data_IF_918498197089
#
_entry.id   IF_918498197089
#
_cell.length_a   1.000
_cell.length_b   1.000
_cell.length_c   1.000
_cell.angle_alpha   90.00
_cell.angle_beta   90.00
_cell.angle_gamma   90.00
#
_symmetry.space_group_name_H-M   'P 1'
#
loop_
_entity.id
_entity.type
_entity.pdbx_description
1 polymer ?
2 non-polymer ?
3 non-polymer ?
4 water ?
#
# COMPACT_ATOMS: atom_id res chain seq x y z
N UNK A 1 11.01 14.40 6.03
CA UNK A 1 9.79 15.10 5.55
C UNK A 1 8.52 14.51 6.16
N UNK A 2 7.42 15.24 5.98
CA UNK A 2 6.09 14.83 6.42
C UNK A 2 5.35 14.90 5.11
N UNK A 3 5.01 13.74 4.57
CA UNK A 3 4.36 13.67 3.27
C UNK A 3 2.86 13.45 3.35
N UNK A 4 2.09 14.31 2.67
CA UNK A 4 0.63 14.15 2.64
C UNK A 4 0.25 13.24 1.48
N UNK A 5 -0.95 12.67 1.57
CA UNK A 5 -1.43 11.70 0.60
C UNK A 5 -2.43 12.14 -0.47
N UNK A 6 -2.36 13.41 -0.85
CA UNK A 6 -3.25 13.92 -1.89
C UNK A 6 -2.89 13.32 -3.27
N UNK A 7 -1.61 12.99 -3.44
CA UNK A 7 -1.14 12.35 -4.67
C UNK A 7 -0.30 11.15 -4.19
N UNK A 8 -0.03 10.22 -5.10
CA UNK A 8 0.75 9.04 -4.75
C UNK A 8 2.09 9.44 -4.13
N UNK A 9 2.49 8.80 -3.00
CA UNK A 9 3.78 9.17 -2.40
C UNK A 9 4.97 8.57 -3.17
N UNK A 10 5.32 9.19 -4.31
CA UNK A 10 6.46 8.74 -5.14
C UNK A 10 7.74 9.46 -4.70
N UNK A 11 8.85 8.73 -4.67
CA UNK A 11 10.14 9.27 -4.26
C UNK A 11 11.18 8.72 -5.19
N UNK A 12 12.36 9.31 -5.09
CA UNK A 12 13.50 8.91 -5.90
C UNK A 12 14.24 7.82 -5.17
N UNK A 13 14.59 6.77 -5.90
CA UNK A 13 15.36 5.70 -5.32
C UNK A 13 16.52 5.45 -6.29
N UNK A 14 17.72 5.27 -5.74
CA UNK A 14 18.91 5.01 -6.53
C UNK A 14 19.34 3.60 -6.20
N UNK A 15 19.50 2.78 -7.22
CA UNK A 15 19.89 1.41 -6.98
C UNK A 15 20.72 0.87 -8.14
N UNK A 16 21.97 0.55 -7.84
CA UNK A 16 22.87 0.04 -8.85
C UNK A 16 23.19 1.15 -9.81
N UNK A 17 23.45 2.33 -9.24
CA UNK A 17 23.76 3.48 -10.06
C UNK A 17 22.56 4.08 -10.78
N UNK A 18 21.54 3.27 -11.04
CA UNK A 18 20.32 3.72 -11.73
C UNK A 18 19.31 4.43 -10.82
N UNK A 19 18.81 5.56 -11.30
CA UNK A 19 17.81 6.34 -10.58
C UNK A 19 16.43 5.94 -11.10
N UNK A 20 15.50 5.79 -10.15
CA UNK A 20 14.13 5.42 -10.44
C UNK A 20 13.16 6.04 -9.42
N UNK A 21 11.89 5.77 -9.64
CA UNK A 21 10.85 6.29 -8.78
C UNK A 21 10.09 5.11 -8.22
N UNK A 22 9.70 5.21 -6.96
CA UNK A 22 8.96 4.14 -6.33
C UNK A 22 7.94 4.71 -5.38
N UNK A 23 6.90 3.94 -5.16
CA UNK A 23 5.81 4.30 -4.28
C UNK A 23 6.06 3.89 -2.82
N UNK A 24 5.94 4.83 -1.88
CA UNK A 24 6.12 4.50 -0.46
C UNK A 24 4.80 3.79 -0.13
N UNK A 25 4.88 2.48 0.07
CA UNK A 25 3.69 1.65 0.27
C UNK A 25 3.61 0.99 1.65
N UNK A 26 2.79 1.54 2.55
CA UNK A 26 2.66 0.97 3.88
C UNK A 26 1.76 -0.27 3.85
N UNK A 27 1.11 -0.48 2.71
CA UNK A 27 0.26 -1.64 2.53
C UNK A 27 1.02 -2.83 1.95
N UNK A 28 2.29 -2.63 1.59
CA UNK A 28 3.15 -3.69 1.05
C UNK A 28 4.15 -4.21 2.11
N UNK A 29 4.19 -5.52 2.30
CA UNK A 29 5.10 -6.13 3.28
C UNK A 29 6.53 -6.02 2.77
N UNK A 30 6.64 -6.21 1.46
CA UNK A 30 7.90 -6.22 0.73
C UNK A 30 8.03 -5.10 -0.31
N UNK A 31 9.26 -4.92 -0.77
CA UNK A 31 9.63 -3.93 -1.76
C UNK A 31 9.64 -4.68 -3.08
N UNK A 32 8.86 -4.23 -4.04
CA UNK A 32 8.80 -4.94 -5.32
C UNK A 32 9.18 -4.02 -6.46
N UNK A 33 10.18 -4.46 -7.25
CA UNK A 33 10.70 -3.68 -8.38
C UNK A 33 10.69 -4.36 -9.75
N UNK A 34 10.74 -3.50 -10.77
CA UNK A 34 10.82 -3.92 -12.16
C UNK A 34 12.22 -4.54 -12.27
N UNK A 35 12.52 -5.24 -13.36
CA UNK A 35 13.86 -5.83 -13.49
C UNK A 35 14.95 -4.77 -13.27
N UNK A 36 15.86 -5.05 -12.34
CA UNK A 36 16.95 -4.13 -12.04
C UNK A 36 18.29 -4.73 -12.49
N UNK A 37 18.21 -5.90 -13.12
CA UNK A 37 19.39 -6.64 -13.60
C UNK A 37 20.47 -6.64 -12.51
N UNK A 38 20.08 -7.14 -11.34
CA UNK A 38 20.95 -7.20 -10.17
C UNK A 38 21.88 -8.41 -10.21
N UNK A 39 23.15 -8.22 -9.79
CA UNK A 39 24.12 -9.33 -9.78
C UNK A 39 23.78 -10.23 -8.61
N UNK A 40 24.35 -11.43 -8.61
CA UNK A 40 24.10 -12.34 -7.50
C UNK A 40 23.00 -13.34 -7.71
N UNK A 41 22.88 -14.23 -6.73
CA UNK A 41 21.87 -15.28 -6.75
C UNK A 41 20.54 -14.71 -6.25
N UNK A 42 19.45 -15.44 -6.49
CA UNK A 42 18.12 -15.02 -6.07
C UNK A 42 17.30 -16.26 -5.78
N UNK A 43 16.17 -16.08 -5.13
CA UNK A 43 15.30 -17.21 -4.83
C UNK A 43 13.94 -16.86 -5.37
N UNK A 44 13.36 -17.77 -6.15
CA UNK A 44 12.04 -17.46 -6.67
C UNK A 44 11.02 -17.55 -5.54
N UNK A 45 9.92 -16.83 -5.70
CA UNK A 45 8.83 -16.86 -4.72
C UNK A 45 7.58 -16.26 -5.35
N UNK A 46 6.46 -16.39 -4.64
CA UNK A 46 5.20 -15.85 -5.10
C UNK A 46 4.76 -14.83 -4.06
N UNK A 47 4.18 -13.73 -4.52
CA UNK A 47 3.64 -12.71 -3.63
C UNK A 47 2.30 -12.39 -4.22
N UNK A 48 1.42 -11.82 -3.41
CA UNK A 48 0.11 -11.49 -3.93
C UNK A 48 -0.26 -10.05 -3.65
N UNK A 49 -1.26 -9.57 -4.36
CA UNK A 49 -1.70 -8.22 -4.13
C UNK A 49 -3.19 -8.29 -4.30
N UNK A 50 -3.77 -7.20 -4.76
CA UNK A 50 -5.20 -7.16 -5.00
C UNK A 50 -5.13 -7.73 -6.43
N UNK A 51 -6.00 -8.67 -6.77
CA UNK A 51 -5.97 -9.18 -8.13
C UNK A 51 -5.29 -10.50 -8.42
N UNK A 52 -4.64 -11.11 -7.44
CA UNK A 52 -3.99 -12.37 -7.73
C UNK A 52 -2.54 -12.39 -7.31
N UNK A 53 -1.80 -13.37 -7.80
CA UNK A 53 -0.41 -13.54 -7.43
C UNK A 53 0.58 -13.37 -8.58
N UNK A 54 1.82 -13.04 -8.25
CA UNK A 54 2.85 -12.90 -9.27
C UNK A 54 4.13 -13.62 -8.82
N UNK A 55 4.94 -14.02 -9.79
CA UNK A 55 6.19 -14.70 -9.50
C UNK A 55 7.25 -13.62 -9.51
N UNK A 56 8.12 -13.63 -8.50
CA UNK A 56 9.19 -12.66 -8.39
C UNK A 56 10.50 -13.38 -8.05
N UNK A 57 11.62 -12.68 -8.21
CA UNK A 57 12.95 -13.18 -7.85
C UNK A 57 13.40 -12.38 -6.64
N UNK A 58 13.79 -13.06 -5.58
CA UNK A 58 14.22 -12.38 -4.37
C UNK A 58 15.74 -12.17 -4.24
N UNK A 59 16.17 -10.91 -4.14
CA UNK A 59 17.58 -10.56 -3.98
C UNK A 59 17.79 -9.93 -2.62
N UNK A 60 18.68 -10.51 -1.82
CA UNK A 60 18.96 -10.00 -0.48
C UNK A 60 20.20 -9.10 -0.47
N UNK A 61 20.32 -8.32 0.59
CA UNK A 61 21.45 -7.41 0.80
C UNK A 61 21.72 -6.40 -0.31
N UNK A 62 20.65 -5.87 -0.88
CA UNK A 62 20.73 -4.89 -1.96
C UNK A 62 20.91 -3.48 -1.40
N UNK A 63 21.98 -2.79 -1.80
CA UNK A 63 22.18 -1.43 -1.30
C UNK A 63 21.24 -0.52 -2.07
N UNK A 64 20.35 0.18 -1.38
CA UNK A 64 19.45 1.06 -2.10
C UNK A 64 19.32 2.41 -1.42
N UNK A 65 19.21 3.47 -2.21
CA UNK A 65 19.09 4.78 -1.61
C UNK A 65 17.73 5.39 -1.83
N UNK A 66 17.08 5.78 -0.73
CA UNK A 66 15.73 6.36 -0.74
C UNK A 66 15.71 7.73 -0.07
N UNK A 67 15.47 8.79 -0.84
CA UNK A 67 15.46 10.16 -0.29
C UNK A 67 16.73 10.48 0.49
N UNK A 68 17.89 10.18 -0.08
CA UNK A 68 19.14 10.46 0.60
C UNK A 68 19.45 9.55 1.79
N UNK A 69 18.57 8.58 2.04
CA UNK A 69 18.73 7.60 3.11
C UNK A 69 19.27 6.33 2.46
N UNK A 70 20.40 5.82 2.96
CA UNK A 70 21.00 4.58 2.42
C UNK A 70 20.57 3.38 3.27
N UNK A 71 20.01 2.37 2.62
CA UNK A 71 19.55 1.18 3.32
C UNK A 71 19.99 -0.07 2.56
N UNK A 72 19.88 -1.22 3.21
CA UNK A 72 20.28 -2.46 2.59
C UNK A 72 19.13 -3.40 2.91
N UNK A 73 18.61 -4.06 1.89
CA UNK A 73 17.52 -4.95 2.15
C UNK A 73 17.19 -5.86 1.01
N UNK A 74 16.15 -6.64 1.22
CA UNK A 74 15.66 -7.57 0.23
C UNK A 74 14.78 -6.82 -0.76
N UNK A 75 15.03 -7.07 -2.05
CA UNK A 75 14.26 -6.48 -3.13
C UNK A 75 13.66 -7.66 -3.88
N UNK A 76 12.38 -7.55 -4.21
CA UNK A 76 11.71 -8.60 -4.95
C UNK A 76 11.51 -8.02 -6.35
N UNK A 77 12.03 -8.72 -7.36
CA UNK A 77 11.91 -8.29 -8.75
C UNK A 77 10.86 -9.12 -9.53
N UNK A 78 10.04 -8.40 -10.29
CA UNK A 78 9.01 -9.09 -11.04
C UNK A 78 8.12 -8.18 -11.85
N UNK A 79 6.98 -8.71 -12.32
CA UNK A 79 5.96 -8.03 -13.14
C UNK A 79 4.99 -7.12 -12.39
N UNK A 80 5.54 -6.14 -11.68
CA UNK A 80 4.69 -5.21 -10.98
C UNK A 80 4.51 -4.01 -11.92
N UNK A 81 3.27 -3.47 -11.99
CA UNK A 81 2.97 -2.31 -12.86
C UNK A 81 3.72 -1.07 -12.38
N UNK A 82 4.11 -1.07 -11.10
CA UNK A 82 4.83 0.06 -10.52
C UNK A 82 5.75 -0.35 -9.34
N UNK A 83 6.85 0.39 -9.15
CA UNK A 83 7.80 0.12 -8.07
C UNK A 83 7.15 0.41 -6.71
N UNK A 84 7.39 -0.46 -5.75
CA UNK A 84 6.80 -0.32 -4.44
C UNK A 84 7.88 -0.47 -3.35
N UNK A 85 7.98 0.52 -2.45
CA UNK A 85 8.94 0.44 -1.34
C UNK A 85 8.06 -0.08 -0.22
N UNK A 86 8.25 -1.32 0.20
CA UNK A 86 7.43 -1.90 1.25
C UNK A 86 7.95 -1.63 2.65
N UNK A 87 7.24 -2.15 3.65
CA UNK A 87 7.59 -1.96 5.07
C UNK A 87 8.97 -2.47 5.45
N UNK A 88 9.50 -3.41 4.69
CA UNK A 88 10.82 -3.92 5.03
C UNK A 88 11.86 -2.80 4.89
N UNK A 89 11.63 -1.85 3.98
CA UNK A 89 12.58 -0.76 3.77
C UNK A 89 12.10 0.54 4.39
N UNK A 90 10.78 0.70 4.51
CA UNK A 90 10.20 1.89 5.12
C UNK A 90 10.68 1.96 6.57
N UNK A 91 10.80 0.81 7.24
CA UNK A 91 11.27 0.79 8.63
C UNK A 91 12.73 1.23 8.74
N UNK A 92 13.54 0.85 7.75
CA UNK A 92 14.96 1.19 7.75
C UNK A 92 15.18 2.69 7.66
N UNK A 93 14.23 3.44 7.11
CA UNK A 93 14.41 4.89 7.03
C UNK A 93 13.71 5.65 8.15
N UNK A 94 13.16 4.89 9.10
CA UNK A 94 12.44 5.45 10.23
C UNK A 94 11.09 6.02 9.84
N UNK A 95 10.47 5.46 8.80
CA UNK A 95 9.17 5.95 8.33
C UNK A 95 7.97 5.47 9.19
N UNK A 96 7.12 6.42 9.57
CA UNK A 96 5.93 6.11 10.35
C UNK A 96 4.66 6.70 9.69
N UNK A 97 3.48 6.18 10.06
CA UNK A 97 2.22 6.72 9.59
C UNK A 97 1.80 7.59 10.76
N UNK A 98 1.33 8.80 10.49
CA UNK A 98 0.93 9.69 11.58
C UNK A 98 -0.39 10.40 11.33
N UNK A 99 -1.20 10.53 12.36
CA UNK A 99 -2.46 11.26 12.25
C UNK A 99 -3.02 11.50 13.63
N UNK B 1 -1.99 9.32 16.44
CA UNK B 1 -1.00 8.32 16.89
C UNK B 1 0.17 8.24 15.91
N UNK B 2 1.28 7.66 16.36
CA UNK B 2 2.43 7.47 15.49
C UNK B 2 2.49 5.97 15.35
N UNK B 3 2.42 5.49 14.12
CA UNK B 3 2.43 4.06 13.88
C UNK B 3 3.70 3.65 13.14
N UNK B 4 4.56 2.88 13.81
CA UNK B 4 5.79 2.38 13.20
C UNK B 4 5.37 1.21 12.28
N UNK B 5 6.22 0.84 11.32
CA UNK B 5 5.87 -0.17 10.33
C UNK B 5 6.49 -1.55 10.41
N UNK B 6 6.86 -1.93 11.63
CA UNK B 6 7.48 -3.23 11.87
C UNK B 6 6.47 -4.35 11.65
N UNK B 7 5.19 -4.02 11.81
CA UNK B 7 4.15 -5.00 11.55
C UNK B 7 3.15 -4.24 10.69
N UNK B 8 2.20 -4.95 10.08
CA UNK B 8 1.18 -4.32 9.22
C UNK B 8 0.34 -3.26 9.95
N UNK B 9 0.15 -2.07 9.34
CA UNK B 9 -0.64 -1.05 10.03
C UNK B 9 -2.15 -1.30 10.02
N UNK B 10 -2.60 -2.17 10.91
CA UNK B 10 -4.02 -2.50 11.02
C UNK B 10 -4.65 -1.64 12.11
N UNK B 11 -5.79 -1.04 11.78
CA UNK B 11 -6.51 -0.18 12.70
C UNK B 11 -7.99 -0.58 12.69
N UNK B 12 -8.74 -0.10 13.67
CA UNK B 12 -10.16 -0.40 13.76
C UNK B 12 -10.95 0.61 12.93
N UNK B 13 -11.96 0.13 12.20
CA UNK B 13 -12.83 1.01 11.43
C UNK B 13 -14.26 0.65 11.76
N UNK B 14 -15.15 1.63 11.72
CA UNK B 14 -16.54 1.35 11.98
C UNK B 14 -17.27 1.78 10.73
N UNK B 15 -17.90 0.82 10.06
CA UNK B 15 -18.65 1.08 8.84
C UNK B 15 -19.97 0.32 8.89
N UNK B 16 -21.05 1.01 8.54
CA UNK B 16 -22.36 0.38 8.51
C UNK B 16 -22.77 -0.17 9.86
N UNK B 17 -22.20 0.41 10.91
CA UNK B 17 -22.54 -0.01 12.26
C UNK B 17 -21.66 -1.09 12.87
N UNK B 18 -20.77 -1.68 12.08
CA UNK B 18 -19.91 -2.73 12.61
C UNK B 18 -18.43 -2.38 12.67
N UNK B 19 -17.78 -2.87 13.73
CA UNK B 19 -16.35 -2.71 13.95
C UNK B 19 -15.60 -3.77 13.13
N UNK B 20 -14.61 -3.33 12.35
CA UNK B 20 -13.80 -4.21 11.52
C UNK B 20 -12.37 -3.75 11.64
N UNK B 21 -11.49 -4.47 10.96
CA UNK B 21 -10.08 -4.16 10.94
C UNK B 21 -9.74 -3.83 9.52
N UNK B 22 -8.87 -2.87 9.36
CA UNK B 22 -8.48 -2.44 8.04
C UNK B 22 -7.02 -2.02 8.04
N UNK B 23 -6.40 -2.17 6.88
CA UNK B 23 -5.00 -1.83 6.67
C UNK B 23 -4.88 -0.40 6.13
N UNK B 24 -4.02 0.41 6.75
CA UNK B 24 -3.79 1.78 6.28
C UNK B 24 -2.72 1.61 5.21
N UNK B 25 -3.15 1.78 3.96
CA UNK B 25 -2.32 1.56 2.79
C UNK B 25 -2.09 2.82 1.97
N UNK B 26 -0.89 3.39 2.06
CA UNK B 26 -0.56 4.60 1.31
C UNK B 26 -0.34 4.30 -0.18
N UNK B 27 -0.23 3.02 -0.51
CA UNK B 27 -0.04 2.64 -1.90
C UNK B 27 -1.34 2.42 -2.65
N UNK B 28 -2.48 2.50 -1.95
CA UNK B 28 -3.78 2.31 -2.59
C UNK B 28 -4.43 3.67 -2.86
N UNK B 29 -4.85 3.91 -4.10
CA UNK B 29 -5.48 5.18 -4.45
C UNK B 29 -6.87 5.20 -3.87
N UNK B 30 -7.44 4.00 -3.78
CA UNK B 30 -8.81 3.81 -3.32
C UNK B 30 -8.91 2.90 -2.12
N UNK B 31 -10.14 2.80 -1.62
CA UNK B 31 -10.47 2.00 -0.46
C UNK B 31 -11.23 0.78 -0.96
N UNK B 32 -10.73 -0.41 -0.62
CA UNK B 32 -11.34 -1.66 -1.04
C UNK B 32 -11.62 -2.53 0.19
N UNK B 33 -12.88 -2.89 0.40
CA UNK B 33 -13.22 -3.68 1.57
C UNK B 33 -13.79 -5.02 1.18
N UNK B 34 -13.62 -6.00 2.06
CA UNK B 34 -14.12 -7.35 1.83
C UNK B 34 -15.65 -7.25 1.68
N UNK B 35 -16.24 -8.27 1.07
CA UNK B 35 -17.68 -8.31 0.83
C UNK B 35 -18.53 -7.98 2.07
N UNK B 36 -19.54 -7.13 1.86
CA UNK B 36 -20.44 -6.69 2.92
C UNK B 36 -21.62 -5.93 2.30
N UNK B 37 -22.75 -5.93 2.99
CA UNK B 37 -23.94 -5.24 2.48
C UNK B 37 -23.89 -3.77 2.90
N UNK B 38 -23.90 -2.86 1.94
CA UNK B 38 -23.85 -1.43 2.25
C UNK B 38 -25.09 -0.74 1.71
N UNK B 39 -25.47 0.39 2.33
CA UNK B 39 -26.65 1.15 1.91
C UNK B 39 -26.46 1.98 0.65
N UNK B 40 -27.53 2.10 -0.13
CA UNK B 40 -27.45 2.88 -1.34
C UNK B 40 -27.23 2.11 -2.63
N UNK B 41 -27.17 2.85 -3.73
CA UNK B 41 -26.98 2.25 -5.04
C UNK B 41 -25.49 2.14 -5.29
N UNK B 42 -25.08 1.04 -5.90
CA UNK B 42 -23.67 0.83 -6.22
C UNK B 42 -23.47 0.79 -7.75
N UNK B 43 -22.23 0.95 -8.19
CA UNK B 43 -21.87 0.93 -9.63
C UNK B 43 -20.78 -0.11 -9.86
N UNK B 44 -20.93 -0.96 -10.89
CA UNK B 44 -19.84 -1.94 -11.08
C UNK B 44 -18.56 -1.27 -11.62
N UNK B 45 -17.39 -1.67 -11.12
CA UNK B 45 -16.12 -1.12 -11.61
C UNK B 45 -14.98 -2.14 -11.45
N UNK B 46 -13.82 -1.82 -11.99
CA UNK B 46 -12.65 -2.68 -11.88
C UNK B 46 -11.43 -1.89 -11.45
N UNK B 47 -10.73 -2.39 -10.45
CA UNK B 47 -9.51 -1.74 -10.00
C UNK B 47 -8.38 -2.74 -10.19
N UNK B 48 -7.18 -2.22 -10.43
CA UNK B 48 -6.04 -3.10 -10.62
C UNK B 48 -4.98 -2.99 -9.54
N UNK B 49 -4.30 -4.10 -9.27
CA UNK B 49 -3.25 -4.10 -8.28
C UNK B 49 -2.08 -4.94 -8.75
N UNK B 50 -1.28 -5.42 -7.81
CA UNK B 50 -0.14 -6.28 -8.12
C UNK B 50 -0.37 -7.50 -9.00
N UNK B 51 -1.43 -8.27 -8.76
CA UNK B 51 -1.65 -9.46 -9.57
C UNK B 51 -2.70 -9.30 -10.65
N UNK B 52 -3.09 -8.06 -10.96
CA UNK B 52 -4.09 -7.84 -12.00
C UNK B 52 -5.33 -7.09 -11.55
N UNK B 53 -6.44 -7.34 -12.24
CA UNK B 53 -7.72 -6.69 -11.96
C UNK B 53 -8.81 -7.54 -11.27
N UNK B 54 -9.62 -6.90 -10.42
CA UNK B 54 -10.77 -7.56 -9.77
C UNK B 54 -12.00 -6.69 -9.97
N UNK B 55 -13.17 -7.30 -9.95
CA UNK B 55 -14.38 -6.54 -10.15
C UNK B 55 -14.85 -6.09 -8.78
N UNK B 56 -15.36 -4.86 -8.70
CA UNK B 56 -15.83 -4.30 -7.44
C UNK B 56 -17.17 -3.55 -7.57
N UNK B 57 -17.90 -3.39 -6.46
CA UNK B 57 -19.16 -2.61 -6.46
C UNK B 57 -18.75 -1.31 -5.78
N UNK B 58 -19.01 -0.19 -6.46
CA UNK B 58 -18.66 1.13 -5.96
C UNK B 58 -19.78 1.84 -5.24
N UNK B 59 -19.56 2.15 -3.96
CA UNK B 59 -20.56 2.89 -3.19
C UNK B 59 -19.99 4.28 -2.88
N UNK B 60 -20.75 5.32 -3.17
CA UNK B 60 -20.27 6.66 -2.92
C UNK B 60 -20.84 7.24 -1.64
N UNK B 61 -20.12 8.22 -1.10
CA UNK B 61 -20.57 8.93 0.10
C UNK B 61 -20.83 8.08 1.34
N UNK B 62 -20.03 7.05 1.56
CA UNK B 62 -20.23 6.19 2.72
C UNK B 62 -19.44 6.72 3.92
N UNK B 63 -20.07 6.76 5.10
CA UNK B 63 -19.40 7.24 6.31
C UNK B 63 -18.58 6.12 6.94
N UNK B 64 -17.37 6.46 7.37
CA UNK B 64 -16.50 5.48 8.02
C UNK B 64 -15.77 6.17 9.14
N UNK B 65 -15.60 5.44 10.23
CA UNK B 65 -14.86 5.94 11.37
C UNK B 65 -13.58 5.12 11.43
N UNK B 66 -12.46 5.80 11.28
CA UNK B 66 -11.16 5.17 11.30
C UNK B 66 -10.47 5.58 12.60
N UNK B 67 -10.41 4.64 13.54
CA UNK B 67 -9.83 4.86 14.86
C UNK B 67 -10.51 6.07 15.48
N UNK B 68 -11.85 6.07 15.41
CA UNK B 68 -12.63 7.16 15.96
C UNK B 68 -12.81 8.40 15.09
N UNK B 69 -11.97 8.60 14.07
CA UNK B 69 -12.04 9.77 13.17
C UNK B 69 -13.04 9.56 12.00
N UNK B 70 -14.03 10.44 11.88
CA UNK B 70 -15.02 10.29 10.82
C UNK B 70 -14.55 10.76 9.47
N UNK B 71 -14.86 9.96 8.45
CA UNK B 71 -14.57 10.28 7.05
C UNK B 71 -15.80 9.84 6.25
N UNK B 72 -15.95 10.37 5.04
CA UNK B 72 -17.07 10.02 4.18
C UNK B 72 -16.49 10.03 2.76
N UNK B 73 -16.70 8.96 2.02
CA UNK B 73 -16.16 8.94 0.68
C UNK B 73 -16.49 7.63 0.03
N UNK B 74 -15.99 7.45 -1.19
CA UNK B 74 -16.23 6.25 -1.97
C UNK B 74 -15.61 4.99 -1.38
N UNK B 75 -16.38 3.92 -1.36
CA UNK B 75 -15.92 2.65 -0.85
C UNK B 75 -16.16 1.61 -1.97
N UNK B 76 -15.12 0.86 -2.33
CA UNK B 76 -15.21 -0.20 -3.35
C UNK B 76 -15.33 -1.53 -2.60
N UNK B 77 -16.30 -2.35 -2.98
CA UNK B 77 -16.50 -3.62 -2.29
C UNK B 77 -16.28 -4.79 -3.25
N UNK B 78 -15.47 -5.75 -2.84
CA UNK B 78 -15.21 -6.87 -3.72
C UNK B 78 -14.40 -7.98 -3.10
N UNK B 79 -13.96 -8.95 -3.92
CA UNK B 79 -13.16 -10.09 -3.45
C UNK B 79 -11.72 -9.77 -3.01
N UNK B 80 -11.57 -8.90 -2.01
CA UNK B 80 -10.24 -8.57 -1.51
C UNK B 80 -9.95 -9.47 -0.30
N UNK B 81 -8.68 -9.86 -0.12
CA UNK B 81 -8.29 -10.71 1.01
C UNK B 81 -8.52 -9.92 2.31
N UNK B 82 -8.24 -8.62 2.26
CA UNK B 82 -8.41 -7.79 3.44
C UNK B 82 -8.84 -6.36 3.16
N UNK B 83 -9.37 -5.72 4.19
CA UNK B 83 -9.82 -4.35 4.08
C UNK B 83 -8.62 -3.42 3.92
N UNK B 84 -8.70 -2.55 2.92
CA UNK B 84 -7.64 -1.61 2.59
C UNK B 84 -8.19 -0.18 2.66
N UNK B 85 -7.61 0.68 3.50
CA UNK B 85 -8.06 2.08 3.58
C UNK B 85 -7.09 2.81 2.67
N UNK B 86 -7.60 3.47 1.64
CA UNK B 86 -6.74 4.14 0.69
C UNK B 86 -6.59 5.64 0.84
N UNK B 87 -5.83 6.25 -0.06
CA UNK B 87 -5.59 7.69 0.05
C UNK B 87 -6.85 8.53 0.05
N UNK B 88 -7.86 8.08 -0.67
CA UNK B 88 -9.08 8.83 -0.72
C UNK B 88 -9.63 9.09 0.66
N UNK B 89 -9.38 8.18 1.60
CA UNK B 89 -9.89 8.35 2.97
C UNK B 89 -8.79 8.78 3.94
N UNK B 90 -7.58 8.28 3.73
CA UNK B 90 -6.45 8.65 4.57
C UNK B 90 -6.25 10.17 4.59
N UNK B 91 -6.43 10.84 3.45
CA UNK B 91 -6.26 12.30 3.41
C UNK B 91 -7.26 13.03 4.33
N UNK B 92 -8.42 12.41 4.55
CA UNK B 92 -9.43 13.01 5.40
C UNK B 92 -9.13 12.96 6.88
N UNK B 93 -8.23 12.08 7.31
CA UNK B 93 -7.91 12.06 8.72
C UNK B 93 -6.57 12.79 8.89
N UNK B 94 -6.11 13.38 7.79
CA UNK B 94 -4.86 14.11 7.82
C UNK B 94 -3.68 13.18 7.98
N UNK B 95 -3.83 11.94 7.53
CA UNK B 95 -2.76 10.95 7.66
C UNK B 95 -1.53 11.34 6.84
N UNK B 96 -0.34 11.22 7.43
CA UNK B 96 0.91 11.56 6.75
C UNK B 96 2.01 10.53 7.03
N UNK B 97 2.97 10.47 6.11
CA UNK B 97 4.14 9.61 6.22
C UNK B 97 5.26 10.54 6.68
N UNK B 98 6.03 10.10 7.67
CA UNK B 98 7.10 10.91 8.22
C UNK B 98 8.41 10.16 8.42
N UNK B 99 9.51 10.83 8.09
CA UNK B 99 10.85 10.27 8.29
C UNK B 99 11.94 11.35 8.12
X LIG C 1 -3.35 -2.39 -4.99
X LIG C 1 -3.28 -1.16 -4.92
X LIG C 1 -4.35 -0.28 -4.94
X LIG C 1 -5.80 -0.68 -4.95
X LIG C 1 -6.63 0.61 -4.97
X LIG C 1 -6.11 -1.46 -3.67
X LIG C 1 -6.06 -1.51 -6.19
X LIG C 1 -2.10 -0.43 -4.82
X LIG C 1 -0.89 -1.26 -4.72
X LIG C 1 -0.44 -1.49 -3.23
X LIG C 1 0.69 -2.33 -3.19
X LIG C 1 0.27 -0.62 -5.51
X LIG C 1 0.11 -0.72 -6.99
X LIG C 1 0.38 -1.92 -7.66
X LIG C 1 -0.38 0.35 -7.73
X LIG C 1 0.15 -2.06 -9.03
X LIG C 1 -0.62 0.22 -9.11
X LIG C 1 -0.35 -1.00 -9.75
X LIG C 1 -1.55 -2.14 -2.40
X LIG C 1 -1.05 -2.56 -1.13
X LIG C 1 -1.38 -3.92 -0.74
X LIG C 1 -0.59 -4.99 -1.49
X LIG C 1 -0.77 -5.23 -2.68
X LIG C 1 -2.89 -4.18 -0.88
X LIG C 1 -3.33 -5.50 -0.30
X LIG C 1 -3.04 -5.82 1.02
X LIG C 1 -4.01 -6.43 -1.10
X LIG C 1 -3.42 -7.07 1.56
X LIG C 1 -4.39 -7.68 -0.58
X LIG C 1 -4.09 -8.00 0.75
X LIG C 1 0.31 -5.62 -0.76
X LIG C 1 1.15 -6.66 -1.29
X LIG C 1 1.52 -7.55 -0.08
X LIG C 1 1.73 -7.04 1.04
X LIG C 1 2.37 -6.03 -1.96
X LIG C 1 3.43 -7.02 -2.42
X LIG C 1 4.34 -7.48 -1.28
X LIG C 1 4.97 -8.57 -1.40
X LIG C 1 4.45 -6.75 -0.27
X LIG C 1 1.56 -8.87 -0.28
X LIG C 1 1.88 -9.81 0.80
X LIG C 1 2.55 -11.11 0.29
X LIG C 1 2.41 -11.48 -0.89
X LIG C 1 0.60 -10.15 1.58
X LIG C 1 -0.43 -10.89 0.77
X LIG C 1 -0.37 -12.28 0.64
X LIG C 1 -1.47 -10.21 0.14
X LIG C 1 -1.32 -12.99 -0.11
X LIG C 1 -2.42 -10.91 -0.61
X LIG C 1 -2.35 -12.31 -0.73
X LIG C 1 3.28 -11.79 1.17
X LIG D 1 13.33 -18.83 -11.80
X LIG D 1 14.18 -18.80 -13.01
X LIG D 1 14.03 -19.60 -10.76
X LIG D 1 12.05 -19.51 -12.12
X LIG D 1 13.05 -17.45 -11.34
#
# INVERSE_FOLDING_TARGET
>A
PQITLWQRPLVTIKIGGQLKEALLDTGADDTVLEEMSLPGRWKPKMIGGIGGFIKVRQYDQIPIEICGHKVIGTVLVGPTPTNVIGRNLLTQIGCTLNF
>B
PQITLWQRPLVTIKIGGQLKEALLDTGADDTVLEEMSLPGRWKPKMIGGIGGFIKVRQYDQIPIEICGHKVIGTVLVGPTPTNVIGRNLLTQIGCTLNF
>C hetero
1 0ZS O1 C O2 CT C1 C2 C3 N1 CA1 C5 OXT CB1 CG1 CD11 CD21 CE11 CE21 CZ1 CM N CA C4 O CB CG CD1 CD2 CE1 CE2 CZ N2 CA2 C6 O3 CB2 CG2 CD OE1 OE2 N3 CA3 C7 O4 CB3 CG3 CD12 CD22 CE12 CE22 CZ2 N4
>D hetero
1 SO4 S O1 O2 O3 O4
#
